data_IF_674543568042
#
_entry.id   IF_674543568042
#
_cell.length_a   1.000
_cell.length_b   1.000
_cell.length_c   1.000
_cell.angle_alpha   90.00
_cell.angle_beta   90.00
_cell.angle_gamma   90.00
#
_symmetry.space_group_name_H-M   'P 1'
#
loop_
_entity.id
_entity.type
_entity.pdbx_description
1 polymer ?
#
# COMPACT_ATOMS: atom_id res chain seq x y z
N UNK A 1 31.66 5.37 -31.63
CA UNK A 1 30.00 5.35 -31.33
C UNK A 1 29.90 4.49 -29.60
N UNK A 2 29.71 5.56 -28.85
CA UNK A 2 29.09 4.65 -27.58
C UNK A 2 27.47 4.98 -27.64
N UNK A 3 26.98 4.06 -28.04
CA UNK A 3 25.73 3.37 -27.67
C UNK A 3 25.61 3.11 -26.36
N UNK A 4 25.80 3.14 -25.37
CA UNK A 4 25.21 3.16 -23.90
C UNK A 4 23.52 3.66 -24.64
N UNK A 5 22.55 3.06 -24.60
CA UNK A 5 21.75 3.01 -24.53
C UNK A 5 20.76 2.76 -23.49
N UNK A 6 20.22 4.25 -22.95
CA UNK A 6 20.02 3.90 -21.16
C UNK A 6 18.76 3.57 -21.24
N UNK A 7 19.46 1.75 -20.95
CA UNK A 7 17.74 0.57 -20.77
C UNK A 7 17.46 0.76 -19.48
N UNK A 8 16.40 1.29 -19.48
CA UNK A 8 15.90 1.28 -18.03
C UNK A 8 15.62 0.17 -17.74
N UNK A 9 16.10 -0.42 -16.40
CA UNK A 9 15.83 -1.95 -16.09
C UNK A 9 14.17 -2.14 -16.18
N UNK A 10 13.29 -3.38 -16.02
CA UNK A 10 12.05 -3.56 -15.88
C UNK A 10 11.86 -3.56 -14.63
N UNK A 11 12.42 -3.67 -13.14
CA UNK A 11 12.13 -3.21 -12.39
C UNK A 11 11.71 -1.63 -12.48
N UNK A 12 12.08 -0.84 -12.74
CA UNK A 12 11.92 0.66 -12.98
C UNK A 12 10.60 0.64 -13.76
N UNK A 13 10.79 0.28 -15.19
CA UNK A 13 8.95 0.33 -15.64
C UNK A 13 7.78 -0.26 -15.20
N UNK A 14 8.64 -1.56 -14.23
CA UNK A 14 7.48 -2.01 -13.98
C UNK A 14 6.76 -1.38 -12.45
N UNK A 15 7.95 -0.52 -11.86
CA UNK A 15 7.22 0.55 -10.47
C UNK A 15 6.70 1.64 -11.26
N UNK A 16 6.23 2.02 -12.23
CA UNK A 16 5.01 2.97 -13.16
C UNK A 16 4.05 2.24 -13.13
N UNK A 17 4.03 1.05 -13.55
CA UNK A 17 3.09 0.15 -14.18
C UNK A 17 2.27 0.15 -12.46
N UNK A 18 3.43 -0.35 -11.18
CA UNK A 18 2.15 -0.19 -9.84
C UNK A 18 1.80 0.88 -9.95
N UNK A 19 2.43 1.75 -9.84
CA UNK A 19 2.03 3.18 -9.59
C UNK A 19 0.70 3.66 -10.35
N UNK A 20 0.61 3.46 -11.57
CA UNK A 20 -0.69 3.15 -12.72
C UNK A 20 -1.77 2.51 -11.61
N UNK A 21 -1.41 1.18 -11.84
CA UNK A 21 -2.57 0.30 -10.87
C UNK A 21 -3.18 0.52 -9.91
N UNK A 22 -2.10 0.95 -8.79
CA UNK A 22 -2.37 1.82 -7.69
C UNK A 22 -3.05 2.56 -7.46
N UNK A 23 -2.65 3.44 -8.42
CA UNK A 23 -3.69 5.11 -8.52
C UNK A 23 -5.50 5.04 -9.25
N UNK A 24 -5.43 3.77 -10.18
CA UNK A 24 -6.48 3.48 -10.55
C UNK A 24 -7.64 2.69 -9.46
N UNK A 25 -6.56 1.95 -8.65
CA UNK A 25 -7.24 1.09 -7.38
C UNK A 25 -7.86 1.62 -6.22
N UNK A 26 -7.13 2.98 -6.01
CA UNK A 26 -7.61 3.65 -4.78
C UNK A 26 -9.46 3.95 -5.22
N UNK A 27 -9.62 4.41 -6.03
CA UNK A 27 -10.91 5.26 -6.62
C UNK A 27 -11.95 3.78 -6.70
N UNK A 28 -11.73 2.81 -7.51
CA UNK A 28 -12.32 1.30 -7.29
C UNK A 28 -12.70 1.04 -5.92
N UNK A 29 -11.46 0.47 -5.11
CA UNK A 29 -11.28 -0.18 -4.05
C UNK A 29 -12.29 1.30 -2.92
N UNK A 30 -12.04 1.77 -2.94
CA UNK A 30 -12.61 3.24 -1.87
C UNK A 30 -14.39 3.12 -2.54
N UNK A 31 -14.56 3.04 -3.76
CA UNK A 31 -15.94 2.70 -4.49
C UNK A 31 -16.69 2.10 -3.87
N UNK A 32 -15.81 0.59 -4.17
CA UNK A 32 -16.57 -1.05 -3.62
C UNK A 32 -16.70 -0.95 -2.07
N UNK A 33 -16.36 -0.05 -1.01
CA UNK A 33 -16.04 -0.08 0.16
C UNK A 33 -17.32 0.54 0.49
N UNK A 34 -17.61 1.60 -0.28
CA UNK A 34 -18.40 2.75 -0.12
C UNK A 34 -20.27 2.48 -0.58
N UNK A 35 -20.14 1.67 -1.09
CA UNK A 35 -21.17 0.20 -1.31
C UNK A 35 -22.01 -0.48 -0.78
N UNK A 36 -20.88 -1.10 -0.34
CA UNK A 36 -21.03 -1.94 0.87
C UNK A 36 -21.22 -2.05 2.43
N UNK A 37 -20.69 -0.79 2.45
CA UNK A 37 -20.59 0.38 3.87
C UNK A 37 -21.34 1.39 4.00
N UNK A 38 -22.45 1.63 3.16
CA UNK A 38 -23.03 2.76 2.58
C UNK A 38 -23.61 3.91 3.90
N UNK A 39 -23.24 2.82 5.21
CA UNK A 39 -24.18 3.43 6.51
C UNK A 39 -22.59 3.89 7.34
N UNK A 40 -21.63 3.78 7.07
CA UNK A 40 -20.40 3.96 8.20
C UNK A 40 -19.98 5.49 7.78
N UNK A 41 -20.26 5.99 8.75
CA UNK A 41 -20.01 7.68 8.51
C UNK A 41 -18.29 7.57 7.93
N UNK A 42 -17.40 6.95 8.87
CA UNK A 42 -16.12 6.66 8.70
C UNK A 42 -15.40 6.53 7.38
N UNK A 43 -16.25 5.75 6.47
CA UNK A 43 -15.72 5.56 4.56
C UNK A 43 -16.41 7.02 4.31
N UNK A 44 -17.25 7.40 4.24
CA UNK A 44 -18.43 9.04 3.75
C UNK A 44 -17.31 10.05 4.49
N UNK A 45 -16.82 10.29 5.69
CA UNK A 45 -16.57 11.24 6.16
C UNK A 45 -14.84 11.38 5.62
N UNK A 46 -14.15 10.49 5.47
CA UNK A 46 -12.90 10.19 5.40
C UNK A 46 -12.58 9.69 3.86
N UNK A 47 -13.02 9.91 3.08
CA UNK A 47 -12.92 9.53 1.74
C UNK A 47 -11.41 9.89 1.08
N UNK A 48 -10.55 11.06 1.46
CA UNK A 48 -9.14 11.37 1.33
C UNK A 48 -8.12 10.02 2.14
N UNK A 49 -8.84 10.04 3.17
CA UNK A 49 -7.63 9.37 3.93
C UNK A 49 -8.08 7.69 3.19
N UNK A 50 -8.92 7.85 3.20
CA UNK A 50 -9.21 6.19 2.73
C UNK A 50 -8.32 5.62 1.18
N UNK A 51 -8.32 6.52 0.60
CA UNK A 51 -7.57 6.68 -0.73
C UNK A 51 -6.29 6.98 -0.59
N UNK A 52 -5.80 7.54 0.18
CA UNK A 52 -4.06 7.71 0.16
C UNK A 52 -3.61 6.46 1.09
N UNK A 53 -4.59 5.63 2.26
CA UNK A 53 -4.32 4.65 3.22
C UNK A 53 -4.40 3.56 2.35
N UNK A 54 -5.09 2.98 1.18
CA UNK A 54 -4.94 2.25 -0.14
C UNK A 54 -4.10 2.03 -1.02
N UNK A 55 -3.56 3.55 -0.99
CA UNK A 55 -2.47 3.77 -2.18
C UNK A 55 -1.14 3.40 -1.13
N UNK A 56 -1.04 4.12 -0.11
CA UNK A 56 0.01 3.86 1.07
C UNK A 56 0.90 2.39 1.31
N UNK A 57 -0.73 2.04 1.85
CA UNK A 57 -0.70 0.12 2.36
C UNK A 57 -0.10 -0.41 0.86
N UNK A 58 -0.83 -0.20 -0.45
CA UNK A 58 -0.46 -1.10 -1.53
C UNK A 58 0.54 -0.80 -2.03
N UNK A 59 1.45 0.24 -1.88
CA UNK A 59 2.81 0.66 -2.15
C UNK A 59 3.62 0.00 -1.29
N UNK A 60 2.87 -0.33 -0.30
CA UNK A 60 4.26 -0.41 0.65
C UNK A 60 4.56 -1.72 1.42
N UNK A 61 3.18 -2.64 0.62
CA UNK A 61 3.06 -4.21 0.32
C UNK A 61 4.28 -4.63 -0.53
N UNK A 62 3.88 -3.86 -1.70
CA UNK A 62 4.69 -3.93 -3.08
C UNK A 62 6.07 -4.46 -2.84
N UNK A 63 6.76 -2.91 -1.97
CA UNK A 63 8.13 -2.83 -1.61
C UNK A 63 8.95 -3.65 -0.97
N UNK A 64 8.10 -4.81 -0.47
CA UNK A 64 8.71 -6.14 0.32
C UNK A 64 8.52 -7.60 -0.65
N UNK A 65 8.41 -7.17 -2.05
CA UNK A 65 8.29 -8.48 -3.39
C UNK A 65 10.35 -8.84 -2.87
N UNK A 66 10.35 -10.60 -3.18
CA UNK A 66 11.63 -10.51 -3.12
C UNK A 66 12.41 -10.41 -3.97
N UNK A 67 12.18 -10.04 -4.91
CA UNK A 67 13.00 -9.77 -5.82
C UNK A 67 13.35 -8.11 -5.70
N UNK A 68 12.75 -7.71 -4.86
CA UNK A 68 13.83 -6.22 -4.57
C UNK A 68 15.04 -6.09 -3.18
N UNK A 69 14.78 -7.05 -2.66
CA UNK A 69 15.70 -7.89 -1.80
C UNK A 69 17.13 -7.56 -2.08
N UNK A 70 18.31 -6.56 -1.52
CA UNK A 70 19.49 -6.29 -2.22
C UNK A 70 19.43 -5.89 -3.73
N UNK A 71 18.50 -5.44 -4.27
CA UNK A 71 18.48 -4.41 -5.33
C UNK A 71 18.58 -3.33 -5.52
N UNK A 72 19.84 -3.23 -6.52
CA UNK A 72 20.00 -1.88 -6.77
C UNK A 72 19.21 -0.94 -7.36
N UNK A 73 18.03 -0.97 -7.66
CA UNK A 73 16.98 -0.14 -8.08
C UNK A 73 15.86 0.12 -7.22
N UNK A 74 16.51 -0.71 -5.97
CA UNK A 74 14.76 -0.64 -4.88
C UNK A 74 15.56 1.24 -4.46
N UNK A 75 16.28 1.71 -4.05
CA UNK A 75 16.30 3.16 -3.98
C UNK A 75 15.52 4.29 -4.93
N UNK A 76 15.29 3.38 -6.02
CA UNK A 76 14.98 4.65 -7.14
C UNK A 76 13.64 3.86 -6.97
N UNK A 77 13.27 2.75 -7.11
CA UNK A 77 11.71 2.75 -7.21
C UNK A 77 11.34 3.14 -5.56
N UNK A 78 11.91 3.00 -4.81
CA UNK A 78 10.84 3.39 -3.26
C UNK A 78 11.23 5.51 -3.32
N UNK A 79 12.06 5.70 -3.82
CA UNK A 79 11.87 7.37 -4.51
C UNK A 79 11.08 7.57 -4.82
N UNK A 80 10.75 6.70 -6.36
CA UNK A 80 9.93 7.53 -7.63
C UNK A 80 8.83 7.37 -6.46
N UNK A 81 8.27 5.85 -6.05
CA UNK A 81 6.63 5.71 -5.43
C UNK A 81 6.13 6.69 -4.07
N UNK A 82 7.27 7.45 -3.64
CA UNK A 82 7.10 8.18 -2.65
C UNK A 82 7.11 9.62 -3.00
N UNK A 83 7.49 9.84 -3.92
CA UNK A 83 7.60 11.39 -4.44
C UNK A 83 6.16 11.16 -5.62
N UNK A 84 5.82 10.59 -6.05
CA UNK A 84 4.17 10.05 -6.31
C UNK A 84 3.40 10.77 -5.85
N UNK A 85 3.19 9.74 -4.52
CA UNK A 85 2.44 9.76 -3.40
C UNK A 85 2.49 10.90 -2.65
N UNK A 86 3.49 11.61 -2.61
CA UNK A 86 3.55 13.15 -1.94
C UNK A 86 3.66 14.40 -2.99
N UNK A 87 3.36 14.29 -4.35
CA UNK A 87 2.71 15.04 -5.06
C UNK A 87 1.26 14.61 -4.88
N UNK A 88 0.06 14.08 -4.36
CA UNK A 88 -1.16 14.24 -4.49
C UNK A 88 -1.72 14.29 -2.90
N UNK A 89 -0.77 13.69 -1.82
CA UNK A 89 -0.74 13.68 -0.28
C UNK A 89 0.59 14.21 0.59
N UNK A 90 0.87 15.44 0.52
CA UNK A 90 1.85 16.02 1.32
C UNK A 90 2.39 14.94 2.30
N UNK A 91 1.97 14.44 2.82
CA UNK A 91 2.14 13.84 4.04
C UNK A 91 2.16 11.97 3.80
N UNK A 92 2.23 12.02 2.36
CA UNK A 92 2.43 10.41 1.90
C UNK A 92 3.97 9.74 2.12
N UNK A 93 4.97 10.78 1.91
CA UNK A 93 6.15 10.18 2.64
C UNK A 93 5.95 9.31 3.87
N UNK A 94 5.85 10.37 4.90
CA UNK A 94 5.39 9.74 6.40
C UNK A 94 5.00 8.97 6.46
N UNK A 95 3.41 8.16 6.13
CA UNK A 95 2.28 7.72 5.59
C UNK A 95 2.99 6.19 4.95
N UNK A 96 4.05 6.31 4.16
CA UNK A 96 4.71 4.92 3.46
C UNK A 96 5.77 4.54 4.12
N UNK A 97 6.55 5.56 4.83
CA UNK A 97 7.73 4.88 6.05
C UNK A 97 7.17 3.87 7.18
N UNK A 98 5.46 4.94 7.88
CA UNK A 98 4.82 4.16 8.73
C UNK A 98 4.50 2.46 8.43
N UNK A 99 3.84 2.94 7.31
CA UNK A 99 3.08 1.32 7.20
C UNK A 99 4.34 0.26 6.89
N UNK A 100 5.24 1.03 6.22
CA UNK A 100 6.76 -0.16 5.99
C UNK A 100 6.88 -0.57 7.35
N UNK A 101 7.03 0.46 8.08
CA UNK A 101 7.98 0.42 9.70
C UNK A 101 6.79 -1.40 10.62
N UNK A 102 5.36 -0.75 9.91
CA UNK A 102 4.57 -2.02 10.45
C UNK A 102 4.41 -2.96 9.99
N UNK A 103 5.02 -3.63 8.40
CA UNK A 103 4.71 -4.65 7.27
C UNK A 103 6.44 -5.08 8.13
N UNK A 104 7.31 -4.23 8.12
CA UNK A 104 8.61 -4.72 8.72
C UNK A 104 8.33 -5.74 9.78
N UNK A 105 7.75 -5.05 10.50
CA UNK A 105 7.69 -5.73 12.42
C UNK A 105 6.47 -7.15 11.82
N UNK A 106 5.87 -7.49 11.26
CA UNK A 106 4.76 -8.49 10.94
C UNK A 106 5.45 -9.45 10.21
N UNK A 107 6.79 -9.33 9.14
CA UNK A 107 7.08 -9.97 8.76
C UNK A 107 8.38 -10.34 9.90
N UNK A 108 8.76 -9.88 10.89
CA UNK A 108 9.98 -10.03 11.60
C UNK A 108 9.64 -11.38 12.83
N UNK A 109 8.30 -11.10 13.53
CA UNK A 109 7.63 -11.66 14.74
C UNK A 109 7.07 -12.80 14.20
N UNK A 110 6.86 -13.09 12.95
CA UNK A 110 6.85 -14.49 12.84
C UNK A 110 6.65 -14.45 10.98
N UNK A 111 7.35 -15.62 10.80
CA UNK A 111 7.19 -16.19 9.19
C UNK A 111 6.11 -15.99 8.80
N UNK A 112 6.04 -15.35 7.55
CA UNK A 112 4.70 -15.05 6.86
C UNK A 112 3.07 -15.71 6.80
N UNK A 113 2.43 -15.10 7.24
CA UNK A 113 0.67 -15.64 7.31
C UNK A 113 0.26 -15.18 6.66
N UNK A 114 -0.67 -15.55 5.57
CA UNK A 114 -1.55 -14.30 5.12
C UNK A 114 -2.83 -13.58 5.51
N UNK A 115 -3.38 -14.11 6.64
CA UNK A 115 -4.61 -14.15 7.59
C UNK A 115 -3.37 -12.79 8.61
N UNK A 116 -2.75 -13.06 9.40
CA UNK A 116 -2.32 -11.67 10.04
C UNK A 116 -1.56 -10.89 9.45
N UNK A 117 -0.72 -11.00 8.10
CA UNK A 117 -0.51 -9.87 7.36
C UNK A 117 -1.96 -9.13 6.71
N UNK A 118 -2.93 -9.96 6.66
CA UNK A 118 -4.05 -9.11 5.95
C UNK A 118 -4.90 -8.14 7.35
N UNK A 119 -4.98 -8.79 8.88
CA UNK A 119 -4.96 -7.93 9.52
C UNK A 119 -4.19 -6.82 9.90
N UNK A 120 -3.05 -6.98 9.99
CA UNK A 120 -1.79 -6.08 9.93
C UNK A 120 -2.16 -5.00 9.43
N UNK A 121 -2.28 -4.77 8.22
CA UNK A 121 -2.50 -3.77 7.40
C UNK A 121 -3.81 -3.33 7.33
N UNK A 122 -4.91 -4.04 7.80
CA UNK A 122 -6.10 -3.54 8.20
C UNK A 122 -6.33 -2.78 9.40
N UNK A 123 -5.69 -3.30 10.33
CA UNK A 123 -5.40 -2.41 11.67
C UNK A 123 -4.71 -0.87 11.96
N UNK A 124 -3.35 -1.21 10.27
CA UNK A 124 -2.56 -0.27 10.15
C UNK A 124 -3.57 0.84 9.13
N UNK A 125 -4.76 0.59 8.70
CA UNK A 125 -5.41 1.60 7.72
C UNK A 125 -6.57 2.00 9.06
N UNK A 126 -7.29 1.07 9.81
CA UNK A 126 -7.58 1.55 10.74
C UNK A 126 -7.28 2.69 11.70
N UNK A 127 -6.25 2.49 12.33
CA UNK A 127 -5.41 3.47 13.00
C UNK A 127 -5.24 4.66 12.21
N UNK A 128 -4.91 4.45 11.01
CA UNK A 128 -4.10 5.60 10.45
C UNK A 128 -4.95 6.34 9.75
N UNK A 129 -6.51 5.73 9.27
CA UNK A 129 -8.00 6.61 9.47
C UNK A 129 -8.94 6.84 10.07
N UNK A 130 -9.05 6.20 11.28
CA UNK A 130 -9.75 6.73 12.24
C UNK A 130 -9.20 7.59 13.28
N UNK A 131 -7.72 7.75 13.12
CA UNK A 131 -6.97 8.67 14.16
C UNK A 131 -7.44 8.41 15.72
N UNK A 132 -8.44 7.17 16.22
CA UNK A 132 -8.68 7.21 17.17
C UNK A 132 -7.45 6.41 18.50
N UNK A 133 -7.32 6.33 19.45
CA UNK A 133 -6.11 5.24 20.52
C UNK A 133 -6.79 3.97 20.82
N UNK A 134 -8.49 4.33 20.64
CA UNK A 134 -9.20 2.88 21.10
C UNK A 134 -9.55 2.13 20.44
N UNK A 135 -9.25 0.61 19.82
CA UNK A 135 -9.72 0.20 18.94
C UNK A 135 -11.34 -0.63 18.88
N UNK A 136 -11.85 -1.05 18.28
CA UNK A 136 -13.51 -1.16 17.86
C UNK A 136 -13.32 -1.98 17.36
N UNK A 137 -13.67 -3.48 17.59
CA UNK A 137 -13.72 -4.77 16.71
C UNK A 137 -14.71 -4.55 15.13
N UNK A 138 -16.10 -3.86 15.81
CA UNK A 138 -17.10 -4.05 14.85
C UNK A 138 -16.86 -2.99 13.80
N UNK A 139 -16.00 -2.16 13.90
CA UNK A 139 -15.51 -0.84 13.15
C UNK A 139 -14.49 -1.74 11.94
N UNK A 140 -13.97 -2.64 12.47
CA UNK A 140 -13.04 -3.29 11.51
C UNK A 140 -13.15 -4.07 10.17
N UNK A 141 -14.71 -4.26 9.81
CA UNK A 141 -14.86 -5.15 8.67
C UNK A 141 -14.39 -4.33 7.32
N UNK A 142 -14.95 -3.08 7.18
CA UNK A 142 -14.24 -2.37 5.90
C UNK A 142 -12.63 -2.62 6.08
N UNK A 143 -12.10 -2.05 7.06
CA UNK A 143 -10.54 -2.51 7.03
C UNK A 143 -10.14 -3.87 6.62
N UNK A 144 -10.10 -4.63 7.08
CA UNK A 144 -10.02 -6.18 6.78
C UNK A 144 -10.63 -6.89 5.56
N UNK A 145 -11.47 -5.96 4.72
CA UNK A 145 -11.59 -6.42 3.54
C UNK A 145 -10.41 -5.29 2.07
N UNK A 146 -10.15 -4.14 3.07
CA UNK A 146 -9.05 -3.47 1.92
C UNK A 146 -7.99 -3.86 2.22
N UNK A 147 -7.39 -4.80 3.36
CA UNK A 147 -6.50 -5.74 3.72
C UNK A 147 -6.15 -6.79 3.31
N UNK A 148 -7.22 -7.39 3.11
CA UNK A 148 -7.10 -8.82 2.13
C UNK A 148 -6.87 -8.37 0.79
N UNK A 149 -7.76 -7.67 0.04
CA UNK A 149 -7.69 -7.53 -0.80
C UNK A 149 -6.62 -6.70 -1.49
N UNK A 150 -5.70 -5.59 -0.67
CA UNK A 150 -4.15 -5.52 -0.91
C UNK A 150 -3.25 -6.42 -1.08
N UNK A 151 -3.21 -7.18 0.05
CA UNK A 151 -1.91 -8.29 0.49
C UNK A 151 -2.08 -9.22 -0.65
N UNK A 152 -3.23 -9.44 -0.79
CA UNK A 152 -3.66 -10.83 -2.08
C UNK A 152 -3.07 -9.91 -3.52
N UNK A 153 -3.20 -8.90 -3.63
CA UNK A 153 -3.64 -7.90 -5.02
C UNK A 153 -1.53 -7.82 -5.21
N UNK A 154 -0.91 -7.20 -4.14
CA UNK A 154 0.08 -6.66 -4.05
C UNK A 154 1.67 -7.54 -3.60
N UNK A 155 1.01 -8.43 -2.46
CA UNK A 155 1.93 -8.93 -1.86
C UNK A 155 2.83 -9.82 -3.13
N UNK A 156 4.50 -9.84 -3.13
CA UNK A 156 5.01 -10.07 -4.14
C UNK A 156 4.81 -9.73 -5.68
N UNK A 157 4.22 -8.65 -5.54
CA UNK A 157 4.00 -8.15 -6.80
C UNK A 157 5.04 -7.68 -8.12
N UNK A 158 6.27 -7.57 -7.50
CA UNK A 158 7.34 -7.43 -8.60
C UNK A 158 7.99 -8.75 -8.79
N UNK A 159 7.66 -9.99 -7.99
CA UNK A 159 8.10 -11.19 -8.28
C UNK A 159 6.97 -11.74 -9.13
N UNK A 160 5.89 -11.39 -9.56
CA UNK A 160 4.70 -11.41 -10.56
C UNK A 160 5.33 -10.64 -11.66
N UNK A 161 6.07 -10.01 -12.04
CA UNK A 161 6.04 -8.93 -13.42
C UNK A 161 7.31 -9.51 -14.52
#
# INVERSE_FOLDING_TARGET
MKQQENEESTLRQSSRLLYAEVYSLKDTLYNDLLERFKDDESIIEKADHWKMGIMAASISTALFSSVLSGSKDFPYIYSYLKIKLSAQHPEGEAVIEDCMGMISKLLNDSAYHSGAFSEGIALWLYFSIKGRETFVEEETLPYLLAGQYINQSFYNWFDKQ
#
